data_IF_289328004180
#
_entry.id   IF_289328004180
#
_cell.length_a   1.000
_cell.length_b   1.000
_cell.length_c   1.000
_cell.angle_alpha   90.00
_cell.angle_beta   90.00
_cell.angle_gamma   90.00
#
_symmetry.space_group_name_H-M   'P 1'
#
loop_
_entity.id
_entity.type
_entity.pdbx_description
1 polymer ?
#
# COMPACT_ATOMS: atom_id res chain seq x y z
N UNK A 1 8.31 -12.43 -15.89
CA UNK A 1 7.51 -12.66 -14.06
C UNK A 1 6.59 -11.72 -14.41
N UNK A 2 5.70 -11.56 -13.80
CA UNK A 2 3.90 -10.78 -14.33
C UNK A 2 3.72 -10.07 -13.03
N UNK A 3 4.68 -8.80 -12.99
CA UNK A 3 4.80 -7.70 -12.72
C UNK A 3 3.14 -6.97 -12.50
N UNK A 4 2.31 -6.52 -11.55
CA UNK A 4 1.14 -5.46 -11.54
C UNK A 4 1.23 -4.40 -10.82
N UNK A 5 1.06 -3.33 -11.17
CA UNK A 5 0.70 -1.85 -10.70
C UNK A 5 -0.71 -1.87 -9.99
N UNK A 6 -1.19 -2.20 -8.86
CA UNK A 6 -2.23 -1.38 -8.34
C UNK A 6 -2.19 -0.12 -8.10
N UNK A 7 -3.36 1.19 -8.65
CA UNK A 7 -3.12 2.38 -8.27
C UNK A 7 -4.73 2.38 -7.41
N UNK A 8 -4.45 2.72 -6.47
CA UNK A 8 -6.09 3.22 -5.93
C UNK A 8 -6.16 4.74 -6.08
N UNK A 9 -7.11 4.49 -6.04
CA UNK A 9 -7.72 6.29 -6.47
C UNK A 9 -8.68 7.25 -5.61
N UNK A 10 -9.24 7.81 -4.74
CA UNK A 10 -10.37 8.57 -4.19
C UNK A 10 -10.05 9.95 -4.66
N UNK A 11 -10.65 10.41 -5.59
CA UNK A 11 -11.11 11.99 -5.19
C UNK A 11 -9.67 12.37 -6.01
N UNK A 12 -8.94 11.94 -6.57
CA UNK A 12 -7.47 12.14 -7.58
C UNK A 12 -7.55 12.55 -8.91
N UNK A 13 -8.05 13.51 -9.20
CA UNK A 13 -8.68 14.21 -10.59
C UNK A 13 -7.63 14.91 -10.70
N UNK A 14 -6.90 15.81 -10.29
CA UNK A 14 -5.81 16.27 -10.09
C UNK A 14 -4.86 16.29 -10.31
N UNK A 15 -4.76 14.79 -9.82
CA UNK A 15 -2.99 14.13 -9.51
C UNK A 15 -2.92 12.85 -9.96
N UNK A 16 -4.10 11.96 -10.52
CA UNK A 16 -3.96 10.55 -11.09
C UNK A 16 -3.01 10.80 -12.58
N UNK A 17 -3.20 11.75 -13.52
CA UNK A 17 -2.25 11.90 -14.88
C UNK A 17 -1.16 11.91 -14.53
N UNK A 18 -0.37 12.95 -13.18
CA UNK A 18 0.67 12.96 -13.02
C UNK A 18 1.38 12.58 -12.66
N UNK A 19 0.61 10.59 -11.30
CA UNK A 19 1.28 9.89 -10.80
C UNK A 19 1.59 9.50 -11.98
N UNK A 20 0.52 8.71 -12.95
CA UNK A 20 0.92 8.06 -14.23
C UNK A 20 2.09 7.96 -14.89
N UNK A 21 2.23 9.36 -15.68
CA UNK A 21 3.14 9.73 -16.09
C UNK A 21 4.60 9.86 -15.51
N UNK A 22 4.91 9.41 -14.11
CA UNK A 22 6.19 9.15 -13.14
C UNK A 22 6.45 7.94 -12.99
N UNK A 23 5.55 7.59 -13.67
CA UNK A 23 6.31 5.58 -13.64
C UNK A 23 7.37 5.13 -14.88
N UNK A 24 8.50 5.19 -14.34
CA UNK A 24 9.65 4.92 -14.82
C UNK A 24 9.43 4.24 -16.17
N UNK A 25 9.85 5.01 -17.39
CA UNK A 25 9.57 3.98 -18.72
C UNK A 25 10.03 3.30 -18.46
N UNK A 26 11.49 2.67 -18.06
CA UNK A 26 12.13 1.19 -17.90
C UNK A 26 11.19 0.23 -17.11
N UNK A 27 10.89 0.88 -16.49
CA UNK A 27 10.38 0.05 -15.52
C UNK A 27 8.64 -0.69 -16.28
N UNK A 28 7.98 0.60 -16.95
CA UNK A 28 6.92 0.48 -17.52
C UNK A 28 6.66 -0.98 -18.39
N UNK A 29 7.83 -0.85 -19.62
CA UNK A 29 8.19 -2.17 -19.93
C UNK A 29 8.40 -3.16 -19.67
N UNK A 30 8.59 -3.65 -18.27
CA UNK A 30 8.47 -4.87 -17.17
C UNK A 30 6.94 -5.29 -16.28
N UNK A 31 6.25 -4.16 -16.99
CA UNK A 31 4.93 -3.88 -16.18
C UNK A 31 3.60 -5.01 -17.06
N UNK A 32 3.34 -6.24 -16.73
CA UNK A 32 2.33 -6.85 -17.23
C UNK A 32 1.08 -6.14 -17.40
N UNK A 33 0.72 -5.48 -16.31
CA UNK A 33 -0.70 -5.27 -15.75
C UNK A 33 -0.87 -3.33 -15.05
N UNK A 34 -1.52 -2.81 -15.34
CA UNK A 34 -1.72 -1.77 -14.40
C UNK A 34 -3.21 -1.14 -14.22
N UNK A 35 -3.47 -1.54 -12.95
CA UNK A 35 -4.86 -1.63 -12.38
C UNK A 35 -5.10 -0.04 -11.77
N UNK A 36 -6.14 0.92 -12.39
CA UNK A 36 -6.45 1.86 -11.35
C UNK A 36 -7.69 1.59 -11.13
N UNK A 37 -8.10 1.70 -9.56
CA UNK A 37 -8.99 1.78 -8.85
C UNK A 37 -9.89 2.53 -8.46
N UNK A 38 -10.15 3.51 -9.44
CA UNK A 38 -11.34 4.66 -8.64
C UNK A 38 -12.18 4.12 -8.04
N UNK A 39 -12.49 4.58 -6.26
CA UNK A 39 -13.30 3.94 -5.07
C UNK A 39 -15.03 4.81 -5.38
N UNK A 40 -15.42 5.30 -5.98
CA UNK A 40 -16.54 6.08 -6.27
C UNK A 40 -16.19 7.35 -6.04
N UNK A 41 -15.17 7.70 -6.70
CA UNK A 41 -14.86 9.12 -6.84
C UNK A 41 -16.19 9.96 -6.98
N UNK A 42 -16.67 11.35 -6.11
CA UNK A 42 -16.96 12.64 -6.34
C UNK A 42 -16.86 13.74 -7.46
N UNK A 43 -15.60 13.58 -8.07
CA UNK A 43 -15.01 14.09 -8.89
C UNK A 43 -14.35 13.45 -10.07
N UNK A 44 -13.70 13.99 -11.45
CA UNK A 44 -13.44 13.58 -12.89
C UNK A 44 -12.95 12.65 -12.27
N UNK A 45 -12.13 11.60 -11.48
CA UNK A 45 -10.94 10.81 -10.96
C UNK A 45 -11.17 9.98 -12.32
N UNK A 46 -12.27 8.92 -12.62
CA UNK A 46 -13.36 7.84 -13.34
C UNK A 46 -12.29 8.37 -14.89
N UNK A 47 -12.57 9.62 -15.54
CA UNK A 47 -12.97 9.99 -16.59
C UNK A 47 -10.97 10.32 -16.92
N UNK A 48 -10.58 11.10 -16.24
CA UNK A 48 -9.23 11.33 -16.18
C UNK A 48 -8.35 9.93 -16.23
N UNK A 49 -8.92 9.07 -15.95
CA UNK A 49 -8.57 7.60 -16.19
C UNK A 49 -7.97 7.10 -17.38
N UNK A 50 -9.72 7.36 -17.68
CA UNK A 50 -9.95 6.76 -19.32
C UNK A 50 -9.54 7.28 -20.20
N UNK A 51 -9.54 8.88 -20.15
CA UNK A 51 -8.44 9.84 -21.45
C UNK A 51 -6.71 9.37 -21.10
N UNK A 52 -6.70 8.91 -19.83
CA UNK A 52 -5.59 8.99 -20.40
C UNK A 52 -5.13 7.45 -20.57
N UNK A 53 -5.72 6.64 -20.39
CA UNK A 53 -6.00 5.26 -20.56
C UNK A 53 -5.72 5.14 -22.63
N UNK A 54 -6.69 6.03 -22.79
CA UNK A 54 -6.98 6.06 -24.54
C UNK A 54 -5.39 6.74 -24.92
N UNK A 55 -4.79 7.50 -24.44
CA UNK A 55 -3.28 8.32 -25.18
C UNK A 55 -2.29 7.89 -24.38
N UNK A 56 -2.13 6.58 -23.61
CA UNK A 56 -0.68 6.39 -23.00
C UNK A 56 -1.08 4.85 -23.96
N UNK A 57 0.49 4.67 -23.16
CA UNK A 57 0.95 2.96 -24.02
C UNK A 57 0.88 2.23 -22.62
N UNK A 58 1.10 2.50 -21.73
CA UNK A 58 0.95 2.08 -20.28
C UNK A 58 -0.26 1.04 -20.33
N UNK A 59 0.30 -0.75 -20.32
CA UNK A 59 -0.85 -1.12 -20.16
C UNK A 59 -2.17 -1.40 -18.65
N UNK A 60 -2.67 0.07 -19.06
CA UNK A 60 -4.06 0.36 -18.15
C UNK A 60 -5.19 -0.31 -17.98
N UNK A 61 -5.35 -0.87 -17.06
CA UNK A 61 -7.41 -0.47 -16.84
C UNK A 61 -7.74 -0.16 -15.81
N UNK A 62 -9.22 0.87 -16.12
CA UNK A 62 -9.12 1.53 -15.61
C UNK A 62 -10.78 1.37 -14.65
N UNK A 63 -11.04 1.06 -13.22
CA UNK A 63 -12.40 0.58 -12.85
C UNK A 63 -12.42 1.81 -12.27
N UNK A 64 -13.86 1.85 -11.94
CA UNK A 64 -14.73 2.29 -11.36
C UNK A 64 -15.75 1.51 -10.27
N UNK A 65 -15.69 1.82 -9.01
CA UNK A 65 -16.70 1.16 -8.14
C UNK A 65 -17.68 1.77 -8.26
N UNK A 66 -19.26 1.24 -8.04
CA UNK A 66 -20.25 1.97 -7.84
C UNK A 66 -20.71 2.34 -6.40
N UNK A 67 -20.19 2.05 -5.47
CA UNK A 67 -20.02 2.15 -3.96
C UNK A 67 -18.84 2.78 -3.28
N UNK A 68 -18.71 3.52 -2.86
CA UNK A 68 -16.98 3.45 -2.30
C UNK A 68 -17.32 2.62 -1.08
N UNK A 69 -15.73 1.67 -1.27
CA UNK A 69 -15.45 0.64 -0.47
C UNK A 69 -14.78 0.64 0.54
N UNK A 70 -14.00 1.86 0.70
CA UNK A 70 -13.22 2.75 1.37
C UNK A 70 -11.34 1.99 1.32
N UNK A 71 -10.59 2.10 1.95
CA UNK A 71 -9.53 2.13 1.42
C UNK A 71 -8.89 0.52 1.56
N UNK A 72 -9.29 -0.12 2.55
CA UNK A 72 -8.98 -1.50 2.68
C UNK A 72 -9.90 -2.22 1.78
N UNK A 73 -10.96 -1.83 1.24
CA UNK A 73 -12.07 -2.26 0.01
C UNK A 73 -11.04 -2.29 -0.84
N UNK A 74 -11.25 -1.51 -0.98
CA UNK A 74 -10.01 -0.60 -2.72
C UNK A 74 -8.68 -1.85 -2.65
N UNK A 75 -8.32 -1.92 -1.93
CA UNK A 75 -6.63 -3.18 -1.81
C UNK A 75 -7.66 -4.26 -1.79
N UNK A 76 -8.67 -4.99 -1.15
CA UNK A 76 -8.84 -6.18 -1.62
C UNK A 76 -9.01 -5.99 -2.79
N UNK A 77 -9.79 -5.36 -3.70
CA UNK A 77 -10.59 -5.90 -4.94
C UNK A 77 -9.10 -5.48 -5.99
N UNK A 78 -8.39 -4.46 -5.68
CA UNK A 78 -6.95 -4.72 -6.75
C UNK A 78 -5.70 -6.01 -6.02
N UNK A 79 -6.06 -6.69 -4.57
CA UNK A 79 -5.42 -8.29 -4.55
C UNK A 79 -5.77 -8.99 -5.30
N UNK A 80 -7.32 -8.75 -4.98
CA UNK A 80 -7.89 -10.15 -6.04
C UNK A 80 -8.11 -10.12 -6.91
N UNK A 81 -7.61 -8.98 -8.24
CA UNK A 81 -7.49 -8.86 -9.23
C UNK A 81 -6.31 -9.16 -9.65
N UNK A 82 -5.17 -9.43 -8.81
CA UNK A 82 -3.76 -9.41 -9.17
C UNK A 82 -4.00 -11.20 -9.13
N UNK A 83 -4.37 -11.98 -7.95
CA UNK A 83 -4.45 -13.40 -7.99
C UNK A 83 -5.67 -13.82 -9.46
N UNK A 84 -6.19 -13.00 -9.69
CA UNK A 84 -6.60 -13.33 -11.16
C UNK A 84 -6.10 -13.45 -12.46
N UNK A 85 -5.58 -12.44 -12.28
CA UNK A 85 -4.63 -12.38 -13.59
C UNK A 85 -3.17 -13.17 -13.43
N UNK A 86 -3.18 -13.89 -12.50
CA UNK A 86 -2.15 -14.73 -12.11
C UNK A 86 -0.87 -14.24 -12.29
N UNK A 87 -0.33 -13.03 -11.61
CA UNK A 87 0.15 -12.43 -11.87
C UNK A 87 1.59 -12.73 -10.34
N UNK A 88 2.70 -12.66 -10.87
CA UNK A 88 3.86 -13.00 -9.76
C UNK A 88 4.10 -11.97 -8.63
N UNK A 89 3.93 -10.40 -8.71
CA UNK A 89 3.78 -10.01 -7.91
C UNK A 89 2.78 -8.26 -8.25
N UNK A 90 2.31 -8.09 -7.07
CA UNK A 90 1.72 -6.51 -7.03
C UNK A 90 2.36 -5.34 -6.42
N UNK A 91 2.36 -4.35 -6.48
CA UNK A 91 3.22 -3.21 -6.11
C UNK A 91 1.53 -2.31 -5.94
N UNK A 92 1.86 -1.51 -4.84
CA UNK A 92 0.66 -0.51 -4.69
C UNK A 92 1.21 0.60 -4.26
N UNK A 93 0.34 1.55 -5.61
CA UNK A 93 0.38 2.83 -5.71
C UNK A 93 -0.53 4.06 -5.53
N UNK A 94 -0.50 5.14 -4.95
CA UNK A 94 -1.58 6.06 -4.68
C UNK A 94 -1.68 6.93 -5.78
N UNK A 95 -3.04 6.67 -6.40
CA UNK A 95 -3.15 8.12 -7.26
C UNK A 95 -3.53 9.72 -6.80
N UNK A 96 -3.51 9.73 -5.53
CA UNK A 96 -3.01 10.96 -4.76
C UNK A 96 -1.47 11.54 -4.81
N UNK A 97 -0.69 10.82 -5.47
CA UNK A 97 1.03 11.15 -5.22
C UNK A 97 1.64 11.00 -4.35
N UNK A 98 1.15 10.55 -3.15
CA UNK A 98 1.35 10.37 -1.93
C UNK A 98 2.94 9.71 -1.59
N UNK A 99 3.14 8.74 -2.86
CA UNK A 99 4.25 8.00 -2.89
C UNK A 99 4.94 8.21 -4.17
N UNK A 100 5.94 8.07 -4.59
CA UNK A 100 6.90 8.04 -5.56
C UNK A 100 6.43 6.87 -7.01
N UNK A 101 6.44 6.70 -7.71
CA UNK A 101 6.10 6.22 -8.70
C UNK A 101 8.28 5.56 -9.07
N UNK A 102 8.64 6.35 -8.98
CA UNK A 102 9.73 6.45 -9.21
C UNK A 102 10.68 5.00 -8.44
N UNK A 103 9.92 5.19 -7.28
CA UNK A 103 10.28 3.48 -6.46
C UNK A 103 10.34 2.54 -6.60
N UNK A 104 9.02 2.45 -8.02
CA UNK A 104 8.26 0.99 -7.92
C UNK A 104 9.43 -0.16 -8.42
N UNK A 105 10.45 0.36 -9.12
CA UNK A 105 11.57 -0.99 -9.61
C UNK A 105 12.49 -1.25 -7.91
N UNK A 106 13.11 -0.38 -7.07
CA UNK A 106 13.09 -0.95 -5.79
C UNK A 106 12.03 -1.63 -5.02
N UNK A 107 11.11 -0.96 -4.99
CA UNK A 107 9.40 -1.93 -4.22
C UNK A 107 9.71 -3.43 -4.53
N UNK A 108 10.07 -3.74 -6.07
CA UNK A 108 10.17 -4.90 -6.50
C UNK A 108 10.93 -5.66 -6.19
N UNK A 109 12.50 -5.24 -6.37
CA UNK A 109 13.23 -5.80 -6.26
C UNK A 109 13.98 -7.04 -5.88
N UNK A 110 13.74 -6.65 -4.55
CA UNK A 110 13.54 -7.98 -3.41
C UNK A 110 12.81 -9.04 -3.35
N UNK A 111 11.66 -9.05 -3.92
CA UNK A 111 10.68 -9.66 -4.21
C UNK A 111 10.78 -10.89 -5.64
N UNK A 112 11.82 -9.42 -6.71
CA UNK A 112 12.01 -10.29 -7.71
C UNK A 112 13.54 -11.23 -7.89
N UNK A 113 14.52 -11.00 -6.57
CA UNK A 113 15.53 -11.51 -6.10
C UNK A 113 15.26 -12.76 -5.34
N UNK A 114 13.71 -12.64 -5.41
CA UNK A 114 13.92 -13.84 -4.05
C UNK A 114 14.26 -13.42 -2.81
N UNK A 115 14.68 -12.39 -2.22
CA UNK A 115 14.78 -12.44 -0.76
C UNK A 115 13.85 -11.70 0.35
N UNK A 116 12.44 -11.00 -0.69
CA UNK A 116 11.15 -10.64 -0.01
C UNK A 116 9.86 -11.63 -0.11
N UNK A 117 9.52 -11.81 0.63
CA UNK A 117 7.73 -12.31 -0.05
C UNK A 117 6.71 -10.75 -0.13
N UNK A 118 7.55 -10.03 0.42
CA UNK A 118 6.78 -8.75 0.80
C UNK A 118 8.00 -7.38 1.25
N UNK A 119 7.32 -6.43 0.80
CA UNK A 119 8.38 -5.21 1.06
C UNK A 119 7.70 -3.97 1.05
N UNK A 120 7.80 -3.18 2.18
CA UNK A 120 7.48 -2.12 2.67
C UNK A 120 8.24 -1.04 2.23
N UNK A 121 8.03 0.14 2.13
CA UNK A 121 8.64 1.88 1.84
C UNK A 121 8.36 2.34 3.16
N UNK A 122 9.54 2.47 3.91
CA UNK A 122 9.18 2.76 4.96
C UNK A 122 10.50 4.71 4.76
N UNK A 123 9.58 5.33 5.41
CA UNK A 123 10.10 6.78 5.90
C UNK A 123 10.98 7.49 7.16
N UNK A 124 10.97 5.98 7.81
CA UNK A 124 11.49 5.76 9.04
C UNK A 124 12.82 5.00 8.89
N UNK A 125 13.59 4.50 8.04
CA UNK A 125 14.19 4.13 7.64
C UNK A 125 15.67 4.96 8.03
N UNK A 126 15.74 6.12 7.61
CA UNK A 126 16.62 7.34 7.56
C UNK A 126 16.94 7.99 8.61
N UNK A 127 17.88 8.35 9.29
CA UNK A 127 17.49 9.22 10.62
C UNK A 127 17.17 10.53 9.80
N UNK A 128 15.88 11.23 10.60
CA UNK A 128 15.47 12.60 10.14
C UNK A 128 14.79 13.06 8.29
N UNK A 129 15.22 11.97 7.98
CA UNK A 129 14.42 11.41 6.39
C UNK A 129 13.02 11.89 6.41
N UNK A 130 12.61 11.82 7.34
CA UNK A 130 10.63 11.83 7.52
C UNK A 130 10.15 13.26 8.00
N UNK A 131 11.03 13.83 8.82
CA UNK A 131 10.84 15.17 9.56
C UNK A 131 11.42 16.51 8.14
N UNK A 132 12.36 16.16 7.17
CA UNK A 132 13.16 16.71 6.34
C UNK A 132 12.31 16.92 5.18
N UNK A 133 11.33 15.66 5.24
CA UNK A 133 10.33 15.33 3.81
C UNK A 133 8.90 16.26 4.11
N UNK A 134 9.22 16.81 5.48
CA UNK A 134 7.82 17.66 5.87
C UNK A 134 6.95 16.86 6.58
N UNK A 135 7.09 15.54 6.74
CA UNK A 135 6.41 14.85 8.01
C UNK A 135 5.81 16.01 8.83
N UNK A 136 4.51 16.15 9.38
CA UNK A 136 4.31 16.77 10.42
C UNK A 136 5.11 16.29 11.98
N UNK A 137 5.49 16.80 12.88
CA UNK A 137 5.86 16.67 14.24
C UNK A 137 4.91 15.38 15.21
N UNK A 138 3.68 16.09 14.77
CA UNK A 138 2.84 15.07 15.79
C UNK A 138 2.56 13.55 15.10
N UNK A 139 2.38 13.96 13.83
CA UNK A 139 2.64 12.27 12.68
C UNK A 139 4.05 11.51 13.23
N UNK A 140 4.84 12.34 12.92
CA UNK A 140 6.18 11.46 13.34
C UNK A 140 6.30 11.32 14.51
N UNK A 141 5.75 11.87 15.71
CA UNK A 141 5.58 10.97 16.79
C UNK A 141 5.24 9.85 17.32
N UNK A 142 3.66 10.03 16.89
CA UNK A 142 2.59 9.34 16.54
C UNK A 142 2.73 7.42 16.03
N UNK A 143 3.37 7.91 14.99
CA UNK A 143 4.01 6.61 13.98
C UNK A 143 5.35 6.19 15.19
N UNK A 144 5.99 6.97 15.72
CA UNK A 144 7.08 6.26 16.39
C UNK A 144 6.83 5.51 17.36
N UNK A 145 5.96 6.07 18.37
CA UNK A 145 4.71 5.50 19.34
C UNK A 145 4.01 3.93 19.28
N UNK A 146 3.20 4.18 18.48
CA UNK A 146 2.26 2.83 17.69
C UNK A 146 3.75 2.03 17.19
N UNK A 147 4.86 2.31 15.99
CA UNK A 147 5.52 1.01 15.58
C UNK A 147 6.12 0.63 16.56
N UNK A 148 6.64 1.44 17.89
CA UNK A 148 7.28 1.01 18.71
C UNK A 148 6.08 -0.55 19.60
N UNK A 149 4.98 0.15 19.79
CA UNK A 149 3.96 -0.56 20.55
C UNK A 149 3.43 -1.93 19.86
N UNK A 150 3.55 -1.97 18.60
CA UNK A 150 3.29 -3.40 17.68
C UNK A 150 4.10 -3.45 17.63
N UNK A 151 5.40 -3.43 17.10
CA UNK A 151 6.66 -4.26 17.20
C UNK A 151 6.99 -5.32 18.50
N UNK A 152 6.39 -4.56 19.50
CA UNK A 152 6.45 -4.78 21.00
C UNK A 152 5.71 -6.04 21.18
N UNK A 153 4.47 -5.96 20.67
CA UNK A 153 3.09 -6.76 20.94
C UNK A 153 3.22 -7.99 20.11
N UNK A 154 3.75 -8.03 18.14
CA UNK A 154 4.09 -8.85 17.14
C UNK A 154 5.13 -9.89 17.86
N UNK A 155 6.21 -9.10 18.38
CA UNK A 155 7.18 -9.14 18.32
C UNK A 155 8.09 -9.18 16.42
N UNK A 156 8.16 -8.41 16.33
CA UNK A 156 8.89 -7.68 15.14
C UNK A 156 9.34 -6.47 15.18
N UNK A 157 10.35 -6.36 14.40
CA UNK A 157 11.01 -5.00 14.43
C UNK A 157 11.38 -4.25 13.20
N UNK A 158 10.07 -4.07 12.46
CA UNK A 158 9.75 -2.99 11.71
C UNK A 158 10.15 -1.43 11.72
N UNK A 159 10.55 -0.51 11.07
CA UNK A 159 10.65 0.60 11.13
C UNK A 159 9.57 1.49 10.74
N UNK A 160 8.62 0.76 10.28
CA UNK A 160 7.50 1.52 10.10
C UNK A 160 6.28 0.65 9.70
N UNK A 161 5.03 1.07 10.53
CA UNK A 161 3.93 -0.20 10.29
C UNK A 161 2.69 0.76 9.46
N UNK A 162 2.80 2.18 9.15
CA UNK A 162 2.28 3.19 9.13
C UNK A 162 2.47 3.82 7.60
N UNK A 163 3.10 3.04 6.70
CA UNK A 163 3.64 3.23 5.31
C UNK A 163 2.17 2.55 4.33
N UNK A 164 2.25 3.26 3.25
CA UNK A 164 0.88 2.56 2.67
C UNK A 164 1.35 2.16 1.07
N UNK A 165 2.85 2.72 1.18
CA UNK A 165 3.53 2.05 0.36
C UNK A 165 3.94 0.58 0.31
N UNK A 166 3.67 -0.55 -0.61
CA UNK A 166 3.77 -2.03 -0.43
C UNK A 166 3.95 -2.69 -1.48
N UNK A 167 5.01 -3.76 -1.67
CA UNK A 167 4.85 -4.96 -2.73
C UNK A 167 4.34 -6.31 -2.15
N UNK A 168 3.66 -6.98 -3.07
CA UNK A 168 3.79 -8.21 -2.41
C UNK A 168 4.04 -9.27 -3.30
N UNK A 169 4.67 -10.40 -3.14
CA UNK A 169 4.33 -11.60 -4.02
C UNK A 169 2.91 -12.38 -3.91
N UNK A 170 2.41 -12.71 -5.46
CA UNK A 170 0.87 -13.04 -5.09
C UNK A 170 0.73 -14.34 -4.26
N UNK A 171 2.03 -15.01 -4.39
CA UNK A 171 2.30 -16.28 -3.67
C UNK A 171 2.18 -16.10 -2.32
N UNK A 172 2.14 -14.81 -1.57
CA UNK A 172 1.87 -14.63 -0.50
C UNK A 172 0.88 -13.91 0.03
N UNK A 173 0.20 -13.25 -0.78
CA UNK A 173 -1.12 -12.76 -0.72
C UNK A 173 -2.39 -14.07 -0.73
N UNK A 174 -1.51 -15.27 -1.24
CA UNK A 174 -2.70 -16.90 -1.11
C UNK A 174 -2.56 -17.10 0.03
N UNK A 175 -1.56 -17.00 1.24
CA UNK A 175 -1.32 -17.76 2.51
C UNK A 175 -2.34 -16.65 3.67
N UNK A 176 -2.87 -15.66 2.83
CA UNK A 176 -3.49 -14.98 3.88
C UNK A 176 -5.16 -14.92 3.65
N UNK A 177 -6.12 -14.62 4.60
CA UNK A 177 -6.91 -14.37 4.09
C UNK A 177 -7.69 -13.07 4.05
N UNK A 178 -7.08 -12.29 3.83
CA UNK A 178 -6.82 -10.44 3.20
C UNK A 178 -8.29 -10.10 3.02
N UNK A 179 -9.67 -10.96 2.17
CA UNK A 179 -10.86 -10.31 2.13
C UNK A 179 -11.88 -10.47 3.73
N UNK A 180 -10.94 -10.97 4.46
CA UNK A 180 -11.97 -10.78 6.09
C UNK A 180 -11.12 -9.63 6.95
N UNK A 181 -10.02 -8.68 6.29
CA UNK A 181 -10.08 -7.77 7.03
C UNK A 181 -10.97 -6.30 6.84
N UNK A 182 -10.65 -5.53 7.74
CA UNK A 182 -11.68 -4.05 7.61
C UNK A 182 -11.40 -3.83 6.10
N UNK A 183 -12.54 -2.72 5.62
CA UNK A 183 -12.22 -2.34 4.21
C UNK A 183 -11.48 -0.77 4.66
N UNK A 184 -11.45 -0.47 5.67
CA UNK A 184 -10.89 0.95 6.16
C UNK A 184 -9.24 1.07 6.50
N UNK A 185 -8.83 2.21 6.62
CA UNK A 185 -7.05 2.45 7.09
C UNK A 185 -6.74 1.04 7.88
N UNK A 186 -7.53 0.73 8.92
CA UNK A 186 -6.80 -0.66 10.16
C UNK A 186 -6.56 -1.76 9.11
N UNK A 187 -7.01 -1.93 8.06
CA UNK A 187 -6.80 -2.94 7.04
C UNK A 187 -4.74 -3.34 7.06
N UNK A 188 -4.34 -1.84 6.73
CA UNK A 188 -3.24 -1.94 6.61
C UNK A 188 -2.23 -2.39 7.94
N UNK A 189 -2.83 -2.50 9.06
CA UNK A 189 -2.04 -3.46 10.00
C UNK A 189 -2.84 -4.89 10.42
N UNK A 190 -3.88 -4.84 9.83
CA UNK A 190 -4.50 -6.38 9.99
C UNK A 190 -3.82 -7.24 8.71
N UNK A 191 -3.15 -6.98 7.20
CA UNK A 191 -2.94 -7.25 6.51
C UNK A 191 -1.16 -7.83 6.83
N UNK A 192 -0.55 -6.51 7.47
CA UNK A 192 1.03 -6.74 8.33
C UNK A 192 0.76 -8.19 9.04
N UNK A 193 -0.27 -8.04 10.43
CA UNK A 193 -0.05 -9.15 11.27
C UNK A 193 -0.10 -10.68 10.05
N UNK A 194 -1.35 -10.72 9.77
CA UNK A 194 -1.28 -11.85 8.55
C UNK A 194 0.06 -12.22 7.77
N UNK A 195 0.18 -11.45 7.22
CA UNK A 195 2.21 -11.81 6.70
C UNK A 195 3.16 -12.20 7.93
N UNK A 196 2.92 -11.64 9.03
CA UNK A 196 3.88 -12.29 9.98
C UNK A 196 3.53 -13.72 10.49
N UNK A 197 1.87 -14.04 10.79
CA UNK A 197 1.53 -15.25 11.16
C UNK A 197 1.75 -15.90 10.55
N UNK A 198 1.85 -15.76 8.97
CA UNK A 198 1.96 -16.48 8.27
C UNK A 198 3.64 -16.81 7.77
N UNK A 199 4.58 -15.97 8.20
CA UNK A 199 5.64 -16.63 8.26
C UNK A 199 6.23 -15.73 7.09
N UNK A 200 6.10 -14.80 6.48
CA UNK A 200 6.66 -14.26 5.36
C UNK A 200 7.87 -13.10 5.47
N UNK A 201 8.48 -13.70 4.33
CA UNK A 201 9.95 -12.65 4.20
C UNK A 201 9.49 -11.34 3.94
N UNK A 202 9.24 -10.85 5.43
CA UNK A 202 8.98 -8.66 4.91
C UNK A 202 10.87 -8.28 4.99
N UNK A 203 10.85 -7.29 3.66
CA UNK A 203 11.80 -6.28 4.14
C UNK A 203 11.60 -4.95 3.92
N UNK A 204 12.10 -3.64 4.50
CA UNK A 204 11.91 -2.88 4.29
C UNK A 204 13.01 -2.43 3.46
N UNK A 205 12.64 -1.25 2.59
CA UNK A 205 13.73 -0.21 2.09
C UNK A 205 12.74 1.31 1.86
N UNK A 206 13.85 2.31 2.03
CA UNK A 206 13.50 3.33 2.16
C UNK A 206 13.46 4.02 1.24
N UNK A 207 12.26 4.82 1.53
CA UNK A 207 11.57 5.71 0.65
C UNK A 207 11.51 7.42 0.74
N UNK A 208 11.15 8.12 -0.16
CA UNK A 208 11.07 9.94 0.33
C UNK A 208 10.05 10.15 1.14
N UNK A 209 10.27 11.06 1.49
CA UNK A 209 8.60 10.97 2.29
C UNK A 209 8.28 13.02 1.63
N UNK A 210 6.61 12.90 0.93
CA UNK A 210 6.49 13.97 0.25
C UNK A 210 5.23 14.12 1.50
N UNK A 211 5.07 15.72 1.90
CA UNK A 211 3.73 15.98 2.58
C UNK A 211 3.87 17.54 2.02
N UNK A 212 2.48 17.30 1.20
CA UNK A 212 2.43 18.61 0.56
C UNK A 212 0.85 19.10 0.93
N UNK A 213 -0.36 19.36 0.78
CA UNK A 213 -1.45 19.98 1.10
C UNK A 213 -2.42 18.67 1.28
N UNK A 214 -1.87 17.61 1.52
CA UNK A 214 -2.53 16.22 1.30
C UNK A 214 -3.35 16.73 2.68
N UNK A 215 -4.65 16.72 2.78
CA UNK A 215 -6.35 16.43 3.87
C UNK A 215 -6.14 15.03 4.70
N UNK A 216 -5.28 14.86 5.64
CA UNK A 216 -5.06 13.31 6.35
C UNK A 216 -6.93 13.52 6.96
N UNK A 217 -7.74 12.65 6.31
CA UNK A 217 -9.34 12.14 6.38
C UNK A 217 -9.47 11.12 7.77
N UNK A 218 -7.82 10.93 7.98
CA UNK A 218 -8.22 9.63 9.47
C UNK A 218 -8.29 10.32 10.57
N UNK A 219 -9.39 10.23 11.56
CA UNK A 219 -9.19 10.21 12.75
C UNK A 219 -7.87 9.32 13.54
N UNK A 220 -7.02 10.40 14.07
CA UNK A 220 -5.77 9.38 14.38
C UNK A 220 -5.60 8.68 15.63
N UNK A 221 -6.82 9.15 16.69
CA UNK A 221 -7.17 8.62 17.73
C UNK A 221 -7.32 7.33 18.04
N UNK A 222 -9.45 7.16 17.40
CA UNK A 222 -9.54 6.54 16.85
C UNK A 222 -8.78 4.99 15.99
N UNK A 223 -7.94 5.60 15.09
CA UNK A 223 -7.25 4.52 14.30
C UNK A 223 -6.10 4.14 14.99
N UNK A 224 -5.56 4.86 16.12
CA UNK A 224 -4.24 4.19 17.10
C UNK A 224 -4.95 3.55 18.09
N UNK A 225 -5.73 3.55 18.62
CA UNK A 225 -6.68 2.31 19.33
C UNK A 225 -7.17 1.19 18.45
N UNK A 226 -7.72 1.26 17.27
CA UNK A 226 -7.97 -0.17 16.27
C UNK A 226 -6.51 -1.21 16.00
N UNK A 227 -5.75 -0.15 15.83
CA UNK A 227 -4.62 -1.05 15.14
C UNK A 227 -4.13 -1.58 16.32
N UNK A 228 -3.72 -1.27 17.82
CA UNK A 228 -3.47 -1.81 19.26
C UNK A 228 -4.31 -2.59 19.32
N UNK A 229 -5.92 -2.91 19.84
CA UNK A 229 -6.55 -3.99 19.62
C UNK A 229 -6.11 -5.15 18.70
N UNK A 230 -6.30 -4.74 17.40
CA UNK A 230 -5.80 -5.58 16.59
C UNK A 230 -4.06 -6.32 16.61
N UNK A 231 -3.24 -5.42 17.04
CA UNK A 231 -2.28 -6.18 17.09
C UNK A 231 -1.99 -6.95 18.52
N UNK A 232 -2.73 -7.00 19.87
CA UNK A 232 -2.75 -7.56 20.78
C UNK A 232 -3.80 -8.54 21.28
N UNK A 233 -4.55 -8.35 20.21
CA UNK A 233 -5.47 -9.75 19.33
C UNK A 233 -4.53 -10.91 18.44
N UNK A 234 -3.98 -9.95 18.03
CA UNK A 234 -3.01 -11.00 17.25
C UNK A 234 -2.12 -11.78 18.36
N UNK A 235 -1.70 -10.77 19.34
CA UNK A 235 -0.66 -11.60 19.84
C UNK A 235 -1.31 -12.81 20.81
N UNK A 236 -2.06 -12.33 21.52
CA UNK A 236 -3.38 -13.42 22.42
C UNK A 236 -3.71 -14.65 21.01
N UNK A 237 -3.81 -14.68 19.90
CA UNK A 237 -4.77 -15.67 19.25
C UNK A 237 -3.77 -17.10 19.28
N UNK A 238 -3.70 -17.94 19.38
CA UNK A 238 -3.17 -19.71 19.37
C UNK A 238 -3.10 -19.65 18.18
N UNK A 239 -4.10 -19.30 17.05
CA UNK A 239 -3.37 -19.54 15.44
C UNK A 239 -3.14 -18.38 14.89
N UNK A 240 -2.06 -17.70 14.03
CA UNK A 240 -1.39 -16.53 14.09
C UNK A 240 -2.24 -16.39 12.44
N UNK A 241 -2.07 -17.56 11.78
CA UNK A 241 -2.18 -17.45 10.06
C UNK A 241 -3.76 -16.84 9.59
N UNK A 242 -4.90 -17.07 10.67
CA UNK A 242 -6.26 -16.95 10.25
C UNK A 242 -6.57 -15.69 11.26
N UNK A 243 -5.44 -14.51 11.56
CA UNK A 243 -5.78 -13.28 11.93
C UNK A 243 -6.39 -12.31 11.09
#
# INVERSE_FOLDING_TARGET
MKIGVLVVAYNAQATLSRVLDRIPLDFAKQVDSILVCDDASTDDTHNVGLQYQSNSQLPLTIVHHEINLGYGGNQKTGYQWALEKNLDIVVLLHGDGQYAPEYLPQMVAPIVAGHADVVFGSRMITQGGARQGGMPLYKFVGNKILTTLQNRLANVSLTEWHSGYRAYSVAALRKVNFLKNSDYFDFDSQIILQMIGARQKIVEIEIPTFYGDEISRVNGIKYGIKILIHTLRFRLSSNKSYF
#
